data_IF_706579911829
#
_entry.id   IF_706579911829
#
_cell.length_a   1.000
_cell.length_b   1.000
_cell.length_c   1.000
_cell.angle_alpha   90.00
_cell.angle_beta   90.00
_cell.angle_gamma   90.00
#
_symmetry.space_group_name_H-M   'P 1'
#
loop_
_entity.id
_entity.type
_entity.pdbx_description
1 polymer ?
#
# COMPACT_ATOMS: atom_id res chain seq x y z
N UNK A 1 22.20 -3.44 -1.53
CA UNK A 1 22.74 -3.29 -2.87
C UNK A 1 24.05 -4.04 -3.24
N UNK A 2 23.88 -5.18 -3.73
CA UNK A 2 25.24 -6.44 -3.65
C UNK A 2 26.62 -5.85 -4.07
N UNK A 3 27.89 -6.47 -4.01
CA UNK A 3 29.01 -6.48 -4.31
C UNK A 3 28.87 -6.27 -5.80
N UNK A 4 28.32 -7.91 -6.64
CA UNK A 4 28.09 -7.94 -8.07
C UNK A 4 27.11 -6.89 -9.07
N UNK A 5 26.57 -6.67 -7.67
CA UNK A 5 25.39 -5.53 -8.34
C UNK A 5 26.50 -4.11 -8.38
N UNK A 6 26.61 -3.62 -7.79
CA UNK A 6 27.29 -2.27 -7.66
C UNK A 6 28.23 -2.43 -8.74
N UNK A 7 28.88 -3.49 -9.24
CA UNK A 7 29.91 -3.40 -10.18
C UNK A 7 29.37 -4.10 -11.64
N UNK A 8 27.89 -4.52 -12.08
CA UNK A 8 27.76 -4.41 -12.86
C UNK A 8 27.74 -5.86 -13.69
N UNK A 9 28.45 -6.95 -12.34
CA UNK A 9 28.29 -8.49 -12.60
C UNK A 9 26.62 -9.12 -12.52
N UNK A 10 25.79 -8.11 -11.83
CA UNK A 10 24.53 -8.56 -12.17
C UNK A 10 23.93 -7.66 -12.29
N UNK A 11 22.77 -7.61 -12.80
CA UNK A 11 21.56 -6.60 -13.14
C UNK A 11 21.25 -6.41 -11.62
N UNK A 12 20.90 -4.67 -11.04
CA UNK A 12 20.27 -4.59 -9.87
C UNK A 12 18.89 -5.07 -10.23
N UNK A 13 17.98 -5.25 -9.29
CA UNK A 13 16.49 -5.70 -8.99
C UNK A 13 15.98 -3.86 -9.79
N UNK A 14 15.48 -3.84 -10.36
CA UNK A 14 14.85 -2.45 -10.82
C UNK A 14 13.43 -2.70 -11.34
N UNK A 15 12.73 -3.92 -11.19
CA UNK A 15 11.12 -3.89 -11.53
C UNK A 15 10.96 -4.67 -9.95
N UNK A 16 10.06 -3.55 -9.52
CA UNK A 16 8.77 -3.62 -8.43
C UNK A 16 8.23 -4.75 -8.66
N UNK A 17 8.14 -5.53 -7.37
CA UNK A 17 6.85 -6.80 -7.09
C UNK A 17 5.95 -6.07 -7.22
N UNK A 18 4.65 -6.19 -7.61
CA UNK A 18 3.43 -5.33 -7.22
C UNK A 18 2.49 -6.83 -7.37
N UNK A 19 2.44 -7.65 -8.61
CA UNK A 19 1.66 -8.93 -8.92
C UNK A 19 2.02 -10.07 -8.83
N UNK A 20 3.50 -10.40 -7.93
CA UNK A 20 4.02 -11.63 -7.77
C UNK A 20 4.96 -11.47 -6.73
N UNK A 21 5.95 -12.30 -6.06
CA UNK A 21 6.63 -12.29 -5.34
C UNK A 21 7.61 -13.71 -6.25
N UNK A 22 9.05 -13.30 -6.11
CA UNK A 22 10.73 -14.49 -6.25
C UNK A 22 11.10 -14.78 -5.11
N UNK A 23 11.57 -15.84 -5.86
CA UNK A 23 12.09 -16.84 -4.48
C UNK A 23 12.89 -16.36 -3.63
N UNK A 24 13.42 -15.10 -4.03
CA UNK A 24 14.24 -14.07 -3.10
C UNK A 24 13.85 -13.56 -1.94
N UNK A 25 12.19 -12.91 -2.33
CA UNK A 25 11.35 -12.01 -1.34
C UNK A 25 10.89 -13.22 -0.26
N UNK A 26 10.75 -14.31 -1.59
CA UNK A 26 10.12 -15.19 -0.37
C UNK A 26 10.38 -16.50 0.70
N UNK A 27 11.93 -16.41 0.26
CA UNK A 27 12.88 -17.06 1.30
C UNK A 27 12.89 -16.34 2.21
N UNK A 28 12.99 -14.95 2.06
CA UNK A 28 13.41 -13.82 3.15
C UNK A 28 12.27 -13.68 4.38
N UNK A 29 11.47 -13.49 3.67
CA UNK A 29 10.03 -14.01 4.36
C UNK A 29 9.89 -14.58 5.54
N UNK A 30 10.32 -16.20 4.95
CA UNK A 30 9.81 -17.21 5.66
C UNK A 30 11.13 -17.21 6.63
N UNK A 31 11.95 -17.05 6.56
CA UNK A 31 13.29 -16.74 7.38
C UNK A 31 12.87 -15.64 8.44
N UNK A 32 12.14 -14.83 8.29
CA UNK A 32 11.88 -14.08 9.35
C UNK A 32 10.77 -14.67 10.20
N UNK A 33 9.30 -15.49 9.51
CA UNK A 33 8.95 -16.22 10.57
C UNK A 33 9.77 -17.63 11.23
N UNK A 34 10.35 -18.22 10.52
CA UNK A 34 11.84 -19.10 11.45
C UNK A 34 11.85 -18.07 12.71
N UNK A 35 13.20 -16.65 12.74
CA UNK A 35 13.15 -16.47 13.83
C UNK A 35 12.15 -15.55 14.93
N UNK A 36 11.36 -14.66 14.21
CA UNK A 36 10.60 -14.55 15.06
C UNK A 36 9.27 -15.26 15.69
N UNK A 37 9.00 -16.12 15.09
CA UNK A 37 8.20 -17.20 15.61
C UNK A 37 8.51 -18.63 16.04
N UNK A 38 9.02 -19.02 14.77
CA UNK A 38 9.27 -20.59 14.53
C UNK A 38 10.02 -21.15 15.83
N UNK A 39 11.20 -20.64 16.12
CA UNK A 39 12.33 -20.75 16.82
C UNK A 39 12.02 -20.83 18.36
N UNK A 40 10.61 -19.89 18.75
CA UNK A 40 10.55 -19.70 19.89
C UNK A 40 9.50 -20.98 20.93
N UNK A 41 9.91 -22.48 19.89
CA UNK A 41 9.73 -23.51 20.63
C UNK A 41 9.81 -24.28 21.67
N UNK A 42 9.92 -24.38 22.31
CA UNK A 42 10.74 -24.84 23.61
C UNK A 42 10.12 -26.56 23.45
N UNK A 43 11.25 -27.76 23.68
CA UNK A 43 11.51 -29.20 23.68
C UNK A 43 11.17 -29.19 25.25
N UNK A 44 10.84 -30.38 25.29
CA UNK A 44 10.48 -31.31 26.46
C UNK A 44 11.94 -32.38 26.42
N UNK A 45 12.41 -32.51 27.81
CA UNK A 45 13.30 -33.36 27.87
C UNK A 45 12.63 -34.69 27.47
N UNK A 46 13.62 -35.50 26.53
CA UNK A 46 13.40 -36.70 26.57
C UNK A 46 14.50 -38.51 26.20
N UNK A 47 14.25 -39.38 26.43
CA UNK A 47 14.97 -40.38 26.79
C UNK A 47 15.99 -39.97 24.91
N UNK A 48 14.88 -39.76 23.78
CA UNK A 48 16.20 -40.01 23.04
C UNK A 48 16.49 -38.69 22.20
N UNK A 49 16.55 -37.63 23.12
CA UNK A 49 16.37 -35.99 22.64
C UNK A 49 15.25 -35.37 23.40
N UNK A 50 15.21 -33.91 22.89
CA UNK A 50 14.58 -33.17 23.11
C UNK A 50 13.22 -33.47 21.93
N UNK A 51 11.97 -32.89 22.61
CA UNK A 51 10.04 -33.51 21.97
C UNK A 51 10.02 -31.89 22.09
N UNK A 52 8.86 -31.76 20.85
CA UNK A 52 8.66 -30.42 20.24
C UNK A 52 6.97 -30.92 19.84
N UNK A 53 6.54 -30.98 21.28
CA UNK A 53 5.10 -30.65 21.26
C UNK A 53 4.23 -29.34 21.53
N UNK A 54 3.09 -29.13 20.62
CA UNK A 54 2.33 -27.39 21.02
C UNK A 54 1.78 -27.52 22.00
N UNK A 55 1.46 -28.76 23.16
CA UNK A 55 0.91 -28.56 23.92
C UNK A 55 1.82 -29.03 25.10
N UNK A 56 2.99 -28.61 24.84
CA UNK A 56 4.34 -28.85 26.16
C UNK A 56 4.24 -27.46 26.85
N UNK A 57 4.85 -27.48 28.17
CA UNK A 57 4.62 -26.05 29.06
C UNK A 57 5.57 -24.86 27.88
N UNK A 58 5.35 -23.81 28.13
CA UNK A 58 5.81 -22.40 27.15
C UNK A 58 5.61 -22.44 25.94
N UNK A 59 4.92 -23.47 25.16
CA UNK A 59 4.55 -23.28 23.77
C UNK A 59 3.02 -22.66 23.99
N UNK A 60 2.29 -22.68 24.91
CA UNK A 60 1.09 -21.78 24.85
C UNK A 60 0.42 -20.80 23.57
N UNK A 61 1.43 -19.97 23.94
CA UNK A 61 0.60 -19.06 22.67
C UNK A 61 1.61 -18.94 21.10
N UNK A 62 1.93 -20.05 20.76
CA UNK A 62 2.62 -20.47 19.44
C UNK A 62 1.50 -21.85 19.49
N UNK A 63 0.83 -22.33 20.28
CA UNK A 63 -0.17 -23.38 19.93
C UNK A 63 -1.41 -22.64 19.72
N UNK A 64 -1.94 -21.48 20.38
CA UNK A 64 -2.60 -20.66 19.73
C UNK A 64 -2.56 -19.95 18.49
N UNK A 65 -1.55 -19.91 17.99
CA UNK A 65 -1.60 -19.10 16.75
C UNK A 65 -1.17 -20.08 15.81
N UNK A 66 -1.37 -21.84 15.97
CA UNK A 66 -1.19 -22.40 15.33
C UNK A 66 -2.55 -22.88 15.02
N UNK A 67 -3.55 -22.82 16.45
CA UNK A 67 -5.32 -23.22 16.58
C UNK A 67 -5.95 -21.80 15.42
N UNK A 68 -5.31 -21.04 15.51
CA UNK A 68 -5.77 -19.87 15.23
C UNK A 68 -5.50 -19.81 13.37
N UNK A 69 -4.61 -20.41 13.38
CA UNK A 69 -4.25 -20.67 11.78
C UNK A 69 -4.86 -21.69 11.06
N UNK A 70 -5.32 -23.00 11.85
CA UNK A 70 -6.03 -23.85 11.27
C UNK A 70 -7.27 -23.73 11.37
N UNK A 71 -8.09 -22.37 12.21
CA UNK A 71 -9.65 -22.77 12.26
C UNK A 71 -10.38 -21.34 11.62
N UNK A 72 -8.84 -20.32 11.54
CA UNK A 72 -9.44 -19.00 10.90
C UNK A 72 -9.12 -18.70 9.48
N UNK A 73 -7.87 -19.31 9.35
CA UNK A 73 -6.81 -19.14 8.15
C UNK A 73 -7.20 -19.94 7.55
N UNK A 74 -6.64 -20.95 7.55
CA UNK A 74 -7.13 -22.32 6.34
C UNK A 74 -8.13 -23.01 6.52
N UNK A 75 -8.94 -22.77 7.44
CA UNK A 75 -10.65 -22.78 7.46
C UNK A 75 -10.56 -24.83 7.88
N UNK A 76 -9.41 -25.35 8.60
CA UNK A 76 -9.58 -26.63 8.95
C UNK A 76 -10.00 -26.94 10.39
N UNK A 77 -10.46 -27.95 10.38
CA UNK A 77 -11.43 -28.77 11.81
C UNK A 77 -9.57 -28.43 12.65
N UNK A 78 -10.17 -28.60 13.76
CA UNK A 78 -8.46 -28.23 14.61
C UNK A 78 -8.29 -30.01 15.23
N UNK A 79 -9.21 -31.12 15.19
CA UNK A 79 -8.45 -32.28 15.07
C UNK A 79 -7.80 -32.42 14.09
N UNK A 80 -7.45 -31.60 13.07
CA UNK A 80 -6.19 -32.27 11.99
C UNK A 80 -5.15 -31.45 12.43
N UNK A 81 -5.19 -30.14 13.33
CA UNK A 81 -3.69 -30.21 13.91
C UNK A 81 -3.08 -30.98 14.83
N UNK A 82 -1.89 -31.06 14.25
CA UNK A 82 -0.88 -32.16 15.11
C UNK A 82 -0.42 -31.52 16.08
N UNK A 83 -0.45 -32.44 17.09
CA UNK A 83 0.18 -31.82 18.73
C UNK A 83 2.34 -31.76 18.64
N UNK A 84 2.63 -32.34 17.46
CA UNK A 84 3.62 -32.52 17.02
C UNK A 84 4.25 -31.46 16.31
N UNK A 85 4.79 -30.72 16.79
CA UNK A 85 5.74 -29.38 16.09
C UNK A 85 6.37 -30.08 14.79
N UNK A 86 7.39 -30.63 14.48
CA UNK A 86 8.03 -31.34 13.09
C UNK A 86 6.72 -31.15 11.83
N UNK A 87 5.86 -31.72 12.40
CA UNK A 87 4.60 -32.22 11.49
C UNK A 87 3.80 -30.60 11.22
N UNK A 88 3.48 -30.35 12.43
CA UNK A 88 3.05 -29.12 11.84
C UNK A 88 3.67 -27.61 11.10
N UNK A 89 4.96 -27.55 11.57
CA UNK A 89 5.72 -26.75 10.69
C UNK A 89 6.17 -27.35 9.52
N UNK A 90 6.42 -28.61 8.76
CA UNK A 90 6.68 -28.88 7.68
C UNK A 90 5.20 -28.70 7.34
N UNK A 91 3.77 -28.73 7.45
CA UNK A 91 2.39 -28.47 6.69
C UNK A 91 2.59 -27.02 6.63
N UNK A 92 3.30 -26.16 7.51
CA UNK A 92 3.17 -24.60 7.35
C UNK A 92 4.28 -24.20 6.15
N UNK A 93 5.41 -24.99 6.52
CA UNK A 93 6.36 -24.53 5.21
C UNK A 93 5.68 -24.77 4.28
N UNK A 94 5.21 -26.00 3.66
CA UNK A 94 4.32 -26.66 2.35
C UNK A 94 3.93 -25.72 2.09
N UNK A 95 2.63 -25.15 3.07
CA UNK A 95 1.92 -24.22 2.20
C UNK A 95 2.63 -22.86 1.83
N UNK A 96 3.00 -22.19 2.98
CA UNK A 96 3.97 -20.96 2.44
C UNK A 96 4.87 -20.94 1.03
N UNK A 97 5.77 -22.15 0.49
CA UNK A 97 6.41 -22.02 -0.16
C UNK A 97 5.66 -22.83 -1.68
N UNK A 98 4.11 -23.42 -1.56
CA UNK A 98 3.37 -23.74 -2.74
C UNK A 98 2.31 -22.68 -3.07
N UNK A 99 2.07 -21.57 -1.82
CA UNK A 99 0.78 -21.10 -1.77
C UNK A 99 1.30 -19.91 -3.17
N UNK A 100 0.35 -19.13 -3.81
CA UNK A 100 -0.32 -17.98 -4.61
C UNK A 100 0.94 -16.64 -4.23
N UNK A 101 1.55 -15.70 -4.86
CA UNK A 101 1.94 -14.60 -4.35
C UNK A 101 0.83 -14.05 -3.33
N UNK A 102 -0.21 -13.61 -3.40
CA UNK A 102 -0.64 -12.66 -2.48
C UNK A 102 -1.02 -13.62 -1.34
N UNK A 103 -1.34 -14.83 -1.44
CA UNK A 103 -1.41 -16.01 -0.15
C UNK A 103 -0.33 -15.56 1.29
N UNK A 104 0.90 -15.40 0.14
CA UNK A 104 2.12 -15.11 1.10
C UNK A 104 2.05 -13.61 1.84
N UNK A 105 1.68 -12.78 1.54
CA UNK A 105 1.34 -11.20 2.31
C UNK A 105 0.08 -11.57 2.98
N UNK A 106 -0.90 -11.97 3.02
CA UNK A 106 -2.32 -12.62 3.70
C UNK A 106 -1.38 -13.44 4.90
N UNK A 107 -0.36 -14.67 4.88
CA UNK A 107 -0.24 -15.70 5.73
C UNK A 107 0.83 -14.04 6.81
N UNK A 108 1.67 -13.60 6.45
CA UNK A 108 2.52 -12.73 7.43
C UNK A 108 1.67 -11.75 8.15
N UNK A 109 0.42 -11.18 7.22
CA UNK A 109 -0.10 -10.31 7.69
C UNK A 109 -1.10 -11.05 8.92
N UNK A 110 -1.43 -12.05 8.65
CA UNK A 110 -2.26 -13.23 9.94
C UNK A 110 -1.70 -13.18 10.95
N UNK A 111 -0.08 -13.51 10.53
CA UNK A 111 0.79 -13.69 11.90
C UNK A 111 1.17 -13.22 12.79
N UNK A 112 1.15 -11.65 12.20
CA UNK A 112 1.63 -10.01 12.45
C UNK A 112 0.56 -9.88 13.92
N UNK A 113 -0.65 -10.13 13.46
CA UNK A 113 -2.05 -9.33 13.96
C UNK A 113 -2.40 -10.61 14.47
N UNK A 114 -2.01 -12.10 14.91
CA UNK A 114 -2.73 -13.14 16.05
C UNK A 114 -1.81 -13.84 16.71
N UNK A 115 -0.39 -13.25 16.45
CA UNK A 115 0.68 -14.30 17.38
C UNK A 115 0.89 -13.06 18.86
N UNK A 116 0.25 -13.50 19.96
CA UNK A 116 0.07 -12.66 20.98
C UNK A 116 1.54 -12.96 22.43
N UNK A 117 2.39 -12.26 21.98
CA UNK A 117 3.70 -12.53 21.87
C UNK A 117 3.98 -11.27 22.32
N UNK A 118 5.41 -10.98 23.82
CA UNK A 118 5.20 -9.45 24.09
C UNK A 118 6.17 -9.23 23.00
N UNK A 119 5.30 -7.55 22.47
CA UNK A 119 6.38 -6.82 21.71
C UNK A 119 6.42 -7.65 20.04
N UNK A 120 6.33 -8.99 20.00
CA UNK A 120 6.39 -9.67 18.45
C UNK A 120 6.13 -8.68 17.05
N UNK A 121 4.87 -8.13 18.05
CA UNK A 121 4.04 -7.25 16.39
C UNK A 121 5.23 -6.14 15.74
N UNK A 122 5.50 -5.56 16.49
CA UNK A 122 6.39 -4.31 16.26
C UNK A 122 7.22 -5.05 15.81
N UNK A 123 8.29 -5.80 16.47
CA UNK A 123 9.69 -6.18 15.79
C UNK A 123 9.58 -7.03 14.51
N UNK A 124 8.08 -7.64 14.43
CA UNK A 124 8.44 -8.43 13.31
C UNK A 124 7.66 -7.77 11.75
N UNK A 125 6.82 -6.52 12.11
CA UNK A 125 6.83 -5.44 11.05
C UNK A 125 7.58 -4.62 10.45
N UNK A 126 8.60 -4.23 11.62
CA UNK A 126 9.52 -3.62 11.28
C UNK A 126 10.53 -4.26 10.61
N UNK A 127 10.91 -5.86 10.75
CA UNK A 127 11.65 -6.80 10.01
C UNK A 127 11.06 -6.91 8.60
N UNK A 128 9.86 -7.46 8.80
CA UNK A 128 9.18 -7.29 7.32
C UNK A 128 9.43 -6.35 6.46
N UNK A 129 8.97 -4.53 7.01
CA UNK A 129 9.28 -3.67 6.08
C UNK A 129 11.01 -3.28 5.66
N UNK A 130 11.57 -3.46 6.33
CA UNK A 130 13.06 -3.63 5.59
C UNK A 130 13.39 -4.41 4.90
N UNK A 131 12.60 -6.13 4.89
CA UNK A 131 12.72 -6.97 3.75
C UNK A 131 11.73 -6.49 2.82
N UNK A 132 10.68 -6.38 2.71
CA UNK A 132 9.91 -6.15 1.66
C UNK A 132 10.68 -4.60 0.39
N UNK A 133 11.28 -3.70 1.86
CA UNK A 133 11.89 -2.52 1.24
C UNK A 133 13.13 -2.78 0.44
N UNK A 134 13.97 -3.81 0.69
CA UNK A 134 15.42 -4.37 0.71
C UNK A 134 14.88 -4.90 -1.09
N UNK A 135 13.86 -6.05 -1.02
CA UNK A 135 13.76 -6.94 -2.25
C UNK A 135 12.37 -6.20 -3.28
N UNK A 136 12.46 -4.89 -3.04
CA UNK A 136 11.96 -3.82 -3.78
C UNK A 136 10.39 -4.96 -4.27
N UNK A 137 9.29 -4.92 -2.68
CA UNK A 137 8.39 -5.14 -3.16
C UNK A 137 7.29 -3.86 -2.98
N UNK A 138 6.08 -4.19 -3.68
CA UNK A 138 5.18 -2.95 -3.92
C UNK A 138 4.50 -2.68 -2.29
N UNK A 139 4.53 -3.71 -1.73
CA UNK A 139 3.78 -3.63 0.01
C UNK A 139 4.83 -3.32 0.99
N UNK A 140 3.96 -2.96 1.83
CA UNK A 140 4.34 -2.07 3.34
C UNK A 140 3.38 -2.66 4.04
N UNK A 141 3.81 -3.04 5.74
CA UNK A 141 3.14 -2.82 7.06
C UNK A 141 2.55 -1.67 7.11
N UNK A 142 1.33 -0.81 7.03
CA UNK A 142 0.49 0.18 7.47
C UNK A 142 -0.45 -0.17 8.63
N UNK A 143 0.24 0.25 9.80
CA UNK A 143 -0.23 0.06 11.49
C UNK A 143 -0.25 -1.30 11.06
N UNK A 144 -1.48 -2.22 10.94
CA UNK A 144 -2.22 -3.49 11.29
C UNK A 144 -1.99 -4.37 9.60
N UNK A 145 -2.22 -3.58 8.63
CA UNK A 145 -2.20 -4.64 7.55
C UNK A 145 -0.82 -4.00 6.04
N UNK A 146 -0.98 -4.98 5.44
CA UNK A 146 -0.20 -4.62 4.11
C UNK A 146 -1.14 -4.15 3.17
N UNK A 147 -0.44 -3.02 3.02
CA UNK A 147 -0.94 -1.90 1.71
C UNK A 147 0.18 -1.47 0.80
N UNK A 148 0.10 -1.39 -0.38
CA UNK A 148 0.47 -0.96 -1.38
C UNK A 148 1.16 0.55 -1.02
N UNK A 149 2.65 1.00 -1.27
CA UNK A 149 3.37 2.02 -0.90
C UNK A 149 2.70 3.77 -1.95
N UNK A 150 2.31 2.86 -2.96
CA UNK A 150 1.20 3.99 -3.94
C UNK A 150 0.05 4.45 -3.06
N UNK A 151 -0.40 3.23 -3.00
CA UNK A 151 -1.74 4.01 -2.16
C UNK A 151 -1.36 4.85 -0.95
N UNK A 152 -0.53 4.47 -0.27
CA UNK A 152 -0.22 5.27 0.96
C UNK A 152 0.25 6.67 0.83
N UNK A 153 1.19 6.89 0.42
CA UNK A 153 1.91 8.03 -0.32
C UNK A 153 0.58 8.66 -1.14
N UNK A 154 -0.09 8.11 -1.76
CA UNK A 154 -1.22 8.51 -3.06
C UNK A 154 -1.96 9.45 -1.54
N UNK A 155 -2.85 8.41 -0.63
CA UNK A 155 -3.10 8.80 0.27
C UNK A 155 -2.81 10.05 1.69
N UNK A 156 -1.51 10.24 2.04
CA UNK A 156 -0.33 11.29 2.64
C UNK A 156 -0.59 12.65 1.61
N UNK A 157 -0.61 12.29 0.34
CA UNK A 157 -0.58 13.48 -0.42
C UNK A 157 -1.82 14.28 -0.90
N UNK A 158 -2.88 13.34 -0.05
CA UNK A 158 -4.25 13.95 -0.44
C UNK A 158 -4.60 14.62 0.78
N UNK A 159 -3.91 13.81 2.41
CA UNK A 159 -4.62 14.69 3.59
C UNK A 159 -3.42 15.63 3.72
N UNK A 160 -2.09 15.85 3.11
CA UNK A 160 -1.22 16.88 3.29
C UNK A 160 -2.14 17.74 2.31
N UNK A 161 -2.70 17.92 1.18
CA UNK A 161 -3.45 18.86 0.89
C UNK A 161 -4.73 19.22 1.33
N UNK A 162 -5.55 18.49 1.78
CA UNK A 162 -6.76 18.87 2.57
C UNK A 162 -6.34 19.83 3.72
N UNK A 163 -4.55 19.38 4.38
CA UNK A 163 -4.74 19.75 6.33
C UNK A 163 -3.89 21.23 5.91
N UNK A 164 -3.05 21.61 4.27
CA UNK A 164 -2.55 22.71 4.34
C UNK A 164 -3.60 23.76 3.51
N UNK A 165 -4.77 23.44 2.79
CA UNK A 165 -5.28 24.00 1.97
C UNK A 165 -6.69 25.18 2.38
N UNK A 166 -6.99 25.82 2.31
CA UNK A 166 -8.29 26.76 2.97
C UNK A 166 -8.94 27.29 2.23
N UNK A 167 -10.57 27.47 2.85
CA UNK A 167 -11.22 28.05 2.08
C UNK A 167 -12.01 27.48 0.47
N UNK A 168 -12.12 27.66 -0.61
CA UNK A 168 -12.38 27.02 -1.78
C UNK A 168 -11.73 25.27 -2.22
N UNK A 169 -10.28 25.55 -1.77
CA UNK A 169 -9.35 24.80 -2.70
C UNK A 169 -9.78 23.42 -1.37
N UNK A 170 -9.72 23.47 -0.31
CA UNK A 170 -10.06 22.70 0.46
C UNK A 170 -11.37 22.07 0.74
N UNK A 171 -12.69 22.81 0.45
CA UNK A 171 -13.63 22.41 0.21
C UNK A 171 -13.96 21.17 -1.57
N UNK A 172 -13.37 22.12 -2.24
CA UNK A 172 -12.93 20.92 -3.94
C UNK A 172 -12.49 20.08 -3.35
N UNK A 173 -11.58 19.96 -2.82
CA UNK A 173 -10.47 18.75 -2.29
C UNK A 173 -11.25 17.91 -1.47
N UNK A 174 -12.02 18.31 -0.36
CA UNK A 174 -12.36 17.02 0.48
C UNK A 174 -14.23 16.99 -0.63
N UNK A 175 -14.47 17.31 -1.65
CA UNK A 175 -15.72 17.13 -2.19
C UNK A 175 -15.44 16.11 -3.03
N UNK A 176 -14.56 15.68 -3.44
CA UNK A 176 -13.47 15.42 -4.61
C UNK A 176 -13.10 13.86 -3.78
N UNK A 177 -12.92 13.81 -2.84
CA UNK A 177 -12.71 12.37 -1.83
C UNK A 177 -13.82 11.79 -1.38
N UNK A 178 -15.15 12.56 -1.12
CA UNK A 178 -16.09 12.04 -0.83
C UNK A 178 -16.61 11.22 -1.78
N UNK A 179 -16.42 12.20 -3.29
CA UNK A 179 -16.81 11.68 -4.61
C UNK A 179 -16.64 9.65 -5.24
N UNK A 180 -14.87 9.95 -4.94
CA UNK A 180 -14.39 8.70 -5.32
C UNK A 180 -14.46 7.73 -4.24
N UNK A 181 -15.27 7.92 -2.71
CA UNK A 181 -15.05 7.10 -1.61
C UNK A 181 -16.26 6.56 -0.84
N UNK A 182 -17.63 6.83 -1.82
CA UNK A 182 -18.71 6.88 -1.42
C UNK A 182 -18.93 5.50 -2.10
N UNK A 183 -19.33 4.46 -0.82
CA UNK A 183 -19.53 2.85 -1.15
C UNK A 183 -20.63 2.13 -1.69
N UNK A 184 -21.57 3.18 -1.77
CA UNK A 184 -23.24 2.98 -2.38
C UNK A 184 -23.46 3.53 -3.19
N UNK A 185 -22.57 4.99 -4.08
CA UNK A 185 -22.85 5.33 -5.18
C UNK A 185 -21.70 5.92 -5.55
N UNK A 186 -20.84 6.00 -5.66
CA UNK A 186 -19.21 6.62 -6.18
C UNK A 186 -19.19 7.62 -7.47
N UNK A 187 -18.90 8.84 -7.52
CA UNK A 187 -19.08 9.14 -8.98
C UNK A 187 -17.88 10.38 -8.93
N UNK A 188 -17.19 8.98 -9.50
CA UNK A 188 -15.63 9.31 -10.19
C UNK A 188 -15.32 10.36 -11.17
N UNK A 189 -16.57 10.74 -11.93
CA UNK A 189 -16.99 11.95 -12.77
C UNK A 189 -16.78 13.44 -12.04
N UNK A 190 -17.82 12.89 -11.54
CA UNK A 190 -17.59 14.28 -10.63
C UNK A 190 -16.47 14.80 -9.29
N UNK A 191 -15.64 13.28 -8.97
CA UNK A 191 -14.61 13.62 -7.62
C UNK A 191 -13.41 14.46 -8.69
N UNK A 192 -13.13 13.89 -10.30
CA UNK A 192 -11.99 14.27 -11.03
C UNK A 192 -12.35 15.58 -11.10
N UNK A 193 -13.96 16.48 -11.35
CA UNK A 193 -14.42 17.90 -11.99
C UNK A 193 -13.75 18.76 -10.58
N UNK A 194 -13.99 18.39 -9.31
CA UNK A 194 -13.98 18.60 -8.17
C UNK A 194 -12.45 18.65 -7.74
N UNK A 195 -11.88 18.04 -7.89
CA UNK A 195 -10.42 17.54 -7.73
C UNK A 195 -9.65 18.78 -8.91
N UNK A 196 -10.16 19.34 -9.91
CA UNK A 196 -9.49 20.68 -11.05
C UNK A 196 -9.89 21.54 -10.48
N UNK A 197 -11.31 21.89 -10.21
CA UNK A 197 -11.59 23.09 -9.33
C UNK A 197 -10.62 23.25 -8.06
N UNK A 198 -10.70 22.21 -7.23
CA UNK A 198 -9.50 23.15 -6.56
C UNK A 198 -8.08 23.72 -6.40
N UNK A 199 -7.70 22.85 -7.91
CA UNK A 199 -6.27 23.39 -8.44
C UNK A 199 -6.32 24.77 -9.03
N UNK A 200 -8.12 24.81 -10.00
CA UNK A 200 -8.33 26.39 -10.55
C UNK A 200 -8.28 27.47 -9.31
N UNK A 201 -9.09 26.94 -8.17
CA UNK A 201 -8.97 27.74 -7.04
C UNK A 201 -7.54 28.54 -6.45
N UNK A 202 -6.68 27.68 -6.46
CA UNK A 202 -5.39 27.44 -5.60
C UNK A 202 -5.02 28.45 -6.29
N UNK A 203 -4.82 27.82 -7.97
CA UNK A 203 -4.13 29.20 -9.12
C UNK A 203 -4.84 30.41 -8.77
N UNK A 204 -5.97 30.82 -8.91
CA UNK A 204 -7.00 31.80 -8.89
C UNK A 204 -6.13 32.78 -7.73
N UNK A 205 -6.06 32.48 -7.06
CA UNK A 205 -5.88 32.61 -5.20
C UNK A 205 -4.61 33.10 -5.37
N UNK A 206 -3.27 32.18 -6.27
CA UNK A 206 -1.92 32.42 -5.97
C UNK A 206 -1.68 33.93 -7.29
N UNK A 207 -2.14 33.68 -7.95
CA UNK A 207 -2.34 34.39 -9.12
C UNK A 207 -3.15 35.64 -8.80
N UNK A 208 -3.97 35.82 -8.07
CA UNK A 208 -4.70 37.34 -7.44
C UNK A 208 -5.93 37.39 -8.61
N UNK A 209 -6.37 36.76 -9.93
CA UNK A 209 -7.01 36.81 -10.70
C UNK A 209 -7.97 35.93 -10.78
N UNK A 210 -9.71 36.54 -11.47
CA UNK A 210 -10.43 35.30 -11.89
C UNK A 210 -10.53 34.91 -13.41
N UNK A 211 -10.31 33.47 -13.31
CA UNK A 211 -10.43 33.20 -14.64
C UNK A 211 -10.34 31.56 -14.75
N UNK A 212 -10.02 30.84 -15.69
CA UNK A 212 -10.19 29.41 -16.29
C UNK A 212 -8.83 28.70 -15.78
N UNK A 213 -8.22 27.49 -14.96
CA UNK A 213 -7.35 27.06 -14.92
C UNK A 213 -6.30 27.26 -16.46
N UNK A 214 -6.35 27.22 -17.29
CA UNK A 214 -5.84 27.04 -18.43
C UNK A 214 -5.19 28.41 -18.92
N UNK A 215 -5.82 29.62 -18.23
CA UNK A 215 -5.90 30.83 -18.19
C UNK A 215 -4.68 31.39 -17.36
N UNK A 216 -5.01 31.05 -16.44
CA UNK A 216 -4.33 31.34 -14.86
C UNK A 216 -3.01 30.61 -14.71
N UNK A 217 -2.66 29.22 -14.74
CA UNK A 217 -1.67 28.49 -15.10
C UNK A 217 -0.82 29.32 -15.79
N UNK A 218 -1.19 29.70 -16.58
CA UNK A 218 0.01 30.57 -17.85
C UNK A 218 0.96 31.90 -17.16
N UNK A 219 0.39 31.94 -15.87
CA UNK A 219 0.56 33.66 -14.82
C UNK A 219 1.33 32.86 -13.85
N UNK A 220 1.64 31.67 -13.60
CA UNK A 220 2.52 30.99 -12.41
C UNK A 220 4.31 31.44 -12.99
N UNK A 221 4.83 32.34 -12.09
CA UNK A 221 6.21 32.49 -12.91
C UNK A 221 7.16 31.63 -12.06
N UNK A 222 7.27 30.85 -10.97
CA UNK A 222 7.91 29.65 -10.28
C UNK A 222 7.22 28.66 -11.02
N UNK A 223 6.71 28.05 -11.75
CA UNK A 223 6.88 27.19 -12.82
C UNK A 223 7.35 27.32 -14.06
N UNK A 224 8.43 25.86 -14.16
CA UNK A 224 8.81 26.31 -15.63
C UNK A 224 7.85 25.91 -16.72
N UNK A 225 8.20 26.73 -17.66
CA UNK A 225 7.33 26.89 -19.16
C UNK A 225 6.94 25.27 -19.41
N UNK A 226 7.58 24.53 -19.38
CA UNK A 226 6.98 23.07 -19.97
C UNK A 226 6.23 22.14 -19.26
N UNK A 227 6.49 22.37 -17.69
CA UNK A 227 5.82 21.93 -16.40
C UNK A 227 4.53 22.10 -16.45
N UNK A 228 4.26 23.88 -16.91
CA UNK A 228 3.65 24.69 -16.76
C UNK A 228 2.09 24.36 -18.32
N UNK A 229 3.00 23.99 -19.32
CA UNK A 229 2.18 23.20 -20.38
C UNK A 229 1.53 21.94 -20.39
N UNK A 230 2.51 21.02 -20.01
CA UNK A 230 1.58 19.69 -19.57
C UNK A 230 0.76 20.01 -18.68
N UNK A 231 0.67 21.16 -17.35
CA UNK A 231 -0.52 20.76 -16.60
C UNK A 231 -1.43 21.70 -17.04
N UNK A 232 -1.80 22.24 -18.17
CA UNK A 232 -2.33 23.55 -19.18
C UNK A 232 -3.04 22.10 -20.03
N UNK A 233 -2.16 21.17 -20.43
CA UNK A 233 -2.72 20.29 -21.24
C UNK A 233 -3.76 19.27 -20.53
N UNK A 234 -3.15 18.84 -19.78
CA UNK A 234 -3.73 17.82 -18.35
C UNK A 234 -4.85 18.07 -18.31
N UNK A 235 -5.15 19.52 -17.73
CA UNK A 235 -6.70 19.72 -17.53
C UNK A 235 -7.22 20.20 -18.52
N UNK A 236 -6.84 20.41 -19.75
CA UNK A 236 -7.58 20.48 -21.02
C UNK A 236 -7.99 19.11 -21.49
N UNK A 237 -7.86 18.39 -21.01
CA UNK A 237 -8.42 17.12 -21.15
C UNK A 237 -9.46 16.56 -20.79
N UNK A 238 -10.11 17.13 -19.70
CA UNK A 238 -10.92 16.76 -18.66
C UNK A 238 -12.02 18.36 -19.40
N UNK A 239 -11.90 19.13 -19.90
CA UNK A 239 -12.96 20.80 -20.77
C UNK A 239 -12.73 20.55 -22.05
N UNK A 240 -12.12 19.73 -22.27
CA UNK A 240 -11.89 19.40 -24.21
C UNK A 240 -13.26 18.41 -24.59
N UNK A 241 -13.83 18.92 -25.77
CA UNK A 241 -15.28 17.85 -26.35
C UNK A 241 -15.10 16.45 -26.55
N UNK A 242 -13.25 16.14 -26.10
CA UNK A 242 -13.33 14.81 -26.67
C UNK A 242 -12.69 14.09 -25.19
N UNK A 243 -13.58 15.07 -24.13
CA UNK A 243 -12.69 14.44 -22.84
C UNK A 243 -13.52 13.94 -21.67
N UNK A 244 -13.46 14.09 -20.35
CA UNK A 244 -14.49 13.47 -19.72
C UNK A 244 -15.93 14.56 -19.17
N UNK A 245 -15.75 15.42 -19.93
CA UNK A 245 -17.22 16.28 -20.06
C UNK A 245 -17.93 15.18 -21.31
N UNK A 246 -17.79 14.98 -22.55
CA UNK A 246 -18.44 14.32 -23.58
C UNK A 246 -18.58 12.72 -23.58
N UNK A 247 -18.19 11.68 -22.49
CA UNK A 247 -18.55 10.90 -21.96
C UNK A 247 -19.88 10.68 -21.66
N UNK A 248 -20.53 11.52 -22.43
CA UNK A 248 -22.34 10.97 -22.35
C UNK A 248 -22.60 10.57 -23.60
N UNK A 249 -21.37 10.59 -24.63
CA UNK A 249 -22.12 10.36 -26.02
C UNK A 249 -21.49 8.69 -26.61
N UNK A 250 -20.25 8.63 -25.95
CA UNK A 250 -19.73 6.94 -26.51
C UNK A 250 -19.11 6.70 -24.77
N UNK A 251 -18.89 5.16 -24.91
CA UNK A 251 -19.21 4.49 -23.36
C UNK A 251 -17.98 4.02 -22.74
N UNK A 252 -17.02 5.57 -22.63
CA UNK A 252 -16.27 5.26 -21.80
C UNK A 252 -16.02 5.50 -20.67
N UNK A 253 -16.36 4.59 -19.45
CA UNK A 253 -16.76 4.84 -18.07
C UNK A 253 -15.99 5.46 -17.68
N UNK A 254 -15.81 6.60 -16.76
CA UNK A 254 -14.30 6.92 -16.27
C UNK A 254 -14.75 6.04 -15.05
N UNK A 255 -13.83 5.62 -14.11
CA UNK A 255 -13.10 4.15 -13.01
C UNK A 255 -12.44 4.99 -11.83
N UNK A 256 -12.68 4.25 -10.55
CA UNK A 256 -11.83 4.41 -9.85
C UNK A 256 -10.73 4.96 -9.61
N UNK A 257 -9.80 4.22 -10.70
CA UNK A 257 -8.59 4.86 -11.18
C UNK A 257 -8.09 6.04 -11.92
N UNK A 258 -9.09 6.35 -12.47
CA UNK A 258 -8.91 7.66 -13.04
C UNK A 258 -9.23 8.97 -12.07
N UNK A 259 -10.48 8.66 -11.58
CA UNK A 259 -10.67 9.30 -9.97
C UNK A 259 -9.49 9.39 -9.32
N UNK A 260 -9.30 8.38 -8.85
CA UNK A 260 -7.33 8.31 -7.44
C UNK A 260 -6.67 8.83 -8.55
N UNK A 261 -6.21 9.20 -9.83
CA UNK A 261 -5.19 9.84 -10.43
C UNK A 261 -5.17 11.30 -10.38
N UNK A 262 -6.24 11.73 -10.61
CA UNK A 262 -6.55 13.10 -10.70
C UNK A 262 -6.33 13.57 -8.98
N UNK A 263 -7.05 12.76 -8.12
CA UNK A 263 -7.06 13.16 -6.75
C UNK A 263 -6.12 13.49 -6.42
N UNK A 264 -5.23 12.37 -6.20
CA UNK A 264 -3.65 12.54 -5.84
C UNK A 264 -2.66 13.52 -7.16
N UNK A 265 -3.15 13.84 -7.71
CA UNK A 265 -2.03 14.12 -9.02
C UNK A 265 -2.11 15.67 -8.47
N UNK A 266 -3.73 15.94 -8.71
CA UNK A 266 -4.35 17.48 -8.15
C UNK A 266 -3.79 17.82 -6.87
N UNK A 267 -3.27 17.22 -6.00
CA UNK A 267 -3.14 17.23 -4.22
C UNK A 267 -2.02 17.41 -4.42
N UNK A 268 -1.04 16.17 -5.04
CA UNK A 268 0.02 16.85 -5.37
C UNK A 268 0.47 18.09 -5.94
N UNK A 269 0.33 18.63 -6.95
CA UNK A 269 0.24 19.81 -7.29
C UNK A 269 -0.38 21.34 -6.01
N UNK A 270 -1.35 20.55 -5.93
CA UNK A 270 -1.50 21.80 -4.43
C UNK A 270 -0.47 22.19 -3.41
N UNK A 271 0.21 20.82 -2.57
CA UNK A 271 1.21 20.57 -2.22
C UNK A 271 2.19 21.92 -2.55
N UNK A 272 2.82 20.80 -4.20
CA UNK A 272 4.17 21.65 -4.59
C UNK A 272 3.51 23.23 -4.70
N UNK A 273 2.71 23.74 -5.35
CA UNK A 273 2.89 24.97 -5.31
C UNK A 273 2.65 25.62 -4.26
N UNK A 274 1.84 25.67 -3.08
CA UNK A 274 1.83 26.03 -1.75
C UNK A 274 3.13 26.08 -0.98
N UNK A 275 4.24 24.64 -1.57
CA UNK A 275 5.53 24.76 -0.77
C UNK A 275 6.36 26.14 -1.34
N UNK A 276 5.92 26.17 -2.85
CA UNK A 276 6.96 27.42 -3.65
C UNK A 276 6.67 28.89 -3.44
N UNK A 277 4.98 28.87 -3.15
CA UNK A 277 4.77 30.45 -3.49
C UNK A 277 4.30 31.12 -1.98
N UNK A 278 3.77 29.65 -0.81
CA UNK A 278 3.40 30.29 0.89
C UNK A 278 4.67 30.21 1.73
#
# INVERSE_FOLDING_TARGET
MRFSERYGYKNIREIVQIDSIDEPLRNTLWSLLKVHVWDHIHGSPGIYGAYYHLSSHGNEKLRQLCERLWFNYFKKPLDQLDDDWTKVHAQLRRYFFECEWFEVYDFIEFVANNYDRHQFKDQFVVACNLVLEKEVSAYRFVGDVLSRITEQHEVEEVDLALAKSCGPVQTHLRRALELASSREAPDYRNSIKESISAVESLVATVVGEKGTLGQLIKKLEDLHPALRDAFSTLYGYTSDEGGIRHALLESEKVGFEEAKFFLVACSAFINYVQSRVL
#
